data_IF_625933353868
#
_entry.id   IF_625933353868
#
_cell.length_a   1.000
_cell.length_b   1.000
_cell.length_c   1.000
_cell.angle_alpha   90.00
_cell.angle_beta   90.00
_cell.angle_gamma   90.00
#
_symmetry.space_group_name_H-M   'P 1'
#
loop_
_entity.id
_entity.type
_entity.pdbx_description
1 polymer ?
#
# COMPACT_ATOMS: atom_id res chain seq x y z
N UNK A 1 -8.61 18.47 -3.89
CA UNK A 1 -7.82 18.77 -4.47
C UNK A 1 -6.84 17.29 -4.17
N UNK A 2 -6.30 16.66 -4.50
CA UNK A 2 -5.92 15.30 -4.46
C UNK A 2 -4.34 15.53 -4.45
N UNK A 3 -3.35 15.65 -3.24
CA UNK A 3 -2.00 15.98 -3.45
C UNK A 3 -0.91 14.69 -3.55
N UNK A 4 -0.22 14.92 -4.45
CA UNK A 4 0.48 13.68 -5.07
C UNK A 4 1.62 13.93 -4.76
N UNK A 5 2.79 13.20 -4.10
CA UNK A 5 4.29 13.86 -3.99
C UNK A 5 5.19 12.59 -4.89
N UNK A 6 5.61 13.19 -5.89
CA UNK A 6 6.92 12.38 -6.72
C UNK A 6 8.18 12.30 -6.27
N UNK A 7 8.67 11.51 -6.03
CA UNK A 7 9.73 11.35 -5.67
C UNK A 7 10.83 10.36 -6.98
N UNK A 8 11.30 11.68 -7.37
CA UNK A 8 12.15 10.92 -8.80
C UNK A 8 12.65 12.15 -9.45
N UNK A 9 14.38 11.74 -9.50
CA UNK A 9 15.43 13.11 -9.92
C UNK A 9 15.46 12.92 -12.05
N UNK A 10 13.98 12.40 -12.45
CA UNK A 10 13.78 12.85 -13.67
C UNK A 10 12.73 14.05 -13.68
N UNK A 11 13.38 15.84 -14.01
CA UNK A 11 12.72 16.44 -14.05
C UNK A 11 11.47 16.87 -15.22
N UNK A 12 11.75 16.39 -16.43
CA UNK A 12 10.96 15.79 -17.46
C UNK A 12 10.35 14.68 -17.41
N UNK A 13 10.07 14.26 -16.25
CA UNK A 13 8.99 12.80 -15.82
C UNK A 13 7.62 13.88 -15.16
N UNK A 14 8.49 14.50 -14.16
CA UNK A 14 7.42 15.54 -13.47
C UNK A 14 6.86 16.73 -13.65
N UNK A 15 7.80 17.13 -15.06
CA UNK A 15 6.62 18.38 -16.01
C UNK A 15 5.64 17.46 -16.50
N UNK A 16 5.71 16.28 -16.95
CA UNK A 16 4.75 15.77 -18.40
C UNK A 16 3.73 15.69 -17.19
N UNK A 17 4.07 14.68 -16.18
CA UNK A 17 3.05 14.49 -14.92
C UNK A 17 2.30 15.59 -14.39
N UNK A 18 2.62 16.66 -13.83
CA UNK A 18 2.45 17.51 -13.25
C UNK A 18 1.20 18.23 -14.95
N UNK A 19 1.48 18.18 -15.98
CA UNK A 19 0.62 18.43 -16.76
C UNK A 19 -0.48 18.25 -17.13
N UNK A 20 -0.60 16.75 -16.97
CA UNK A 20 -1.18 15.70 -17.53
C UNK A 20 -2.68 15.31 -16.29
N UNK A 21 -1.89 15.31 -14.89
CA UNK A 21 -2.27 15.37 -13.63
C UNK A 21 -3.29 16.42 -13.47
N UNK A 22 -3.38 17.43 -13.65
CA UNK A 22 -4.71 18.85 -13.79
C UNK A 22 -5.32 18.20 -14.34
N UNK A 23 -5.82 17.25 -15.23
CA UNK A 23 -7.28 16.91 -16.33
C UNK A 23 -7.42 15.98 -15.33
N UNK A 24 -7.06 15.77 -14.22
CA UNK A 24 -7.98 14.92 -13.20
C UNK A 24 -8.03 15.45 -11.45
N UNK A 25 -7.63 16.49 -11.26
CA UNK A 25 -7.75 17.53 -10.38
C UNK A 25 -6.52 16.77 -9.77
N UNK A 26 -5.53 16.52 -9.62
CA UNK A 26 -4.31 15.78 -9.13
C UNK A 26 -3.69 17.01 -8.96
N UNK A 27 -2.91 17.31 -7.60
CA UNK A 27 -1.56 18.22 -7.60
C UNK A 27 -0.43 17.47 -7.13
N UNK A 28 0.77 17.53 -8.18
CA UNK A 28 1.94 17.30 -8.02
C UNK A 28 2.87 17.55 -7.53
N UNK A 29 3.65 18.16 -6.52
CA UNK A 29 4.47 18.35 -5.60
C UNK A 29 6.03 17.21 -6.35
N UNK A 30 7.09 17.60 -6.47
CA UNK A 30 8.03 17.09 -7.17
C UNK A 30 9.38 17.10 -5.70
N UNK A 31 9.90 16.20 -5.79
CA UNK A 31 11.39 16.28 -4.93
C UNK A 31 12.57 15.59 -5.79
N UNK A 32 13.13 16.14 -6.06
CA UNK A 32 14.18 15.58 -7.37
C UNK A 32 15.45 14.33 -6.01
N UNK A 33 15.64 14.64 -4.78
CA UNK A 33 16.24 13.86 -3.91
C UNK A 33 15.45 13.12 -2.87
N UNK A 34 15.96 12.50 -2.36
CA UNK A 34 15.28 11.33 -1.75
C UNK A 34 15.12 12.24 0.09
N UNK A 35 16.03 12.63 0.16
CA UNK A 35 16.26 14.08 1.46
C UNK A 35 15.20 14.92 1.88
N UNK A 36 14.96 15.49 0.21
CA UNK A 36 14.07 16.44 0.29
C UNK A 36 12.53 15.93 0.37
N UNK A 37 12.26 14.55 -0.29
CA UNK A 37 10.90 14.32 -0.21
C UNK A 37 10.74 13.59 0.85
N UNK A 38 11.81 13.11 1.78
CA UNK A 38 11.11 12.60 2.71
C UNK A 38 10.71 13.42 3.80
N UNK A 39 11.43 14.99 3.78
CA UNK A 39 11.25 16.07 4.28
C UNK A 39 9.81 16.57 3.70
N UNK A 40 9.29 17.06 3.28
CA UNK A 40 7.97 17.46 2.32
C UNK A 40 7.14 16.35 3.09
N UNK A 41 6.81 14.96 3.21
CA UNK A 41 6.41 14.26 3.77
C UNK A 41 6.44 14.47 5.27
N UNK A 42 7.12 15.06 5.84
CA UNK A 42 7.46 15.19 7.41
C UNK A 42 6.30 16.94 8.06
N UNK A 43 6.37 17.78 6.67
CA UNK A 43 6.21 18.87 6.98
C UNK A 43 4.16 18.95 6.24
N UNK A 44 4.47 18.60 5.26
CA UNK A 44 3.28 18.73 4.59
C UNK A 44 2.20 17.56 4.02
N UNK A 45 1.07 17.50 3.93
CA UNK A 45 0.32 16.30 3.87
C UNK A 45 -0.04 15.85 2.68
N UNK A 46 -0.14 14.67 1.87
CA UNK A 46 -0.28 13.82 0.95
C UNK A 46 -1.24 12.30 0.96
N UNK A 47 -1.88 12.89 -0.16
CA UNK A 47 -2.56 11.76 -0.11
C UNK A 47 -1.94 10.22 -0.91
N UNK A 48 -0.83 10.30 -1.53
CA UNK A 48 0.18 9.41 -2.56
C UNK A 48 1.14 9.99 -2.56
N UNK A 49 2.34 8.68 -2.49
CA UNK A 49 3.80 8.73 -2.98
C UNK A 49 3.89 7.98 -4.18
N UNK A 50 4.67 8.70 -5.30
CA UNK A 50 5.60 8.14 -6.56
C UNK A 50 7.28 8.09 -6.60
N UNK A 51 7.08 7.25 -6.21
CA UNK A 51 8.42 6.89 -5.92
C UNK A 51 9.67 6.29 -6.42
N UNK A 52 10.42 6.60 -7.47
CA UNK A 52 11.19 5.90 -8.40
C UNK A 52 12.36 5.20 -7.18
N UNK A 53 12.61 3.77 -8.08
CA UNK A 53 13.28 2.59 -7.32
C UNK A 53 14.83 3.63 -7.22
N UNK A 54 15.42 3.87 -8.57
CA UNK A 54 16.56 4.67 -8.83
C UNK A 54 16.82 5.92 -8.97
N UNK A 55 17.33 6.42 -7.24
CA UNK A 55 17.37 7.77 -7.09
C UNK A 55 18.32 7.84 -6.53
N UNK A 56 19.43 9.25 -6.77
CA UNK A 56 20.40 9.34 -6.22
C UNK A 56 20.47 9.43 -4.61
N UNK A 57 22.06 9.50 -4.14
CA UNK A 57 21.87 9.87 -2.47
C UNK A 57 20.79 8.33 -2.04
N UNK A 58 20.03 7.71 -1.99
CA UNK A 58 19.32 6.56 -1.62
C UNK A 58 18.15 5.83 -2.01
N UNK A 59 18.08 4.20 -2.48
CA UNK A 59 17.47 4.09 -3.22
C UNK A 59 16.22 4.15 -2.78
N UNK A 60 15.25 3.97 -3.96
CA UNK A 60 13.81 4.21 -3.62
C UNK A 60 13.42 2.75 -2.35
N UNK A 61 13.95 1.58 -2.13
CA UNK A 61 13.70 0.73 -1.54
C UNK A 61 13.47 1.19 0.05
N UNK A 62 15.04 1.64 0.48
CA UNK A 62 15.23 2.33 1.40
C UNK A 62 14.41 3.49 2.10
N UNK A 63 14.39 4.18 0.98
CA UNK A 63 13.29 5.72 0.84
C UNK A 63 11.39 4.55 1.55
N UNK A 64 11.05 4.00 0.91
CA UNK A 64 10.06 3.14 0.86
C UNK A 64 9.44 2.85 2.41
N UNK A 65 11.08 2.32 2.96
CA UNK A 65 11.18 1.42 4.21
C UNK A 65 11.26 2.42 5.53
N UNK A 66 12.06 4.07 5.09
CA UNK A 66 12.12 4.90 5.79
C UNK A 66 10.26 5.66 6.06
N UNK A 67 9.38 6.04 4.87
CA UNK A 67 8.40 6.15 5.04
C UNK A 67 7.69 5.29 5.83
N UNK A 68 7.51 3.86 5.70
CA UNK A 68 6.68 2.61 6.17
C UNK A 68 7.24 3.01 8.04
N UNK A 69 8.02 3.59 8.44
CA UNK A 69 8.36 3.54 9.99
C UNK A 69 7.89 4.73 10.53
N UNK A 70 6.77 5.46 9.62
CA UNK A 70 6.30 6.85 10.25
C UNK A 70 4.96 7.10 9.55
N UNK A 71 4.41 6.27 8.83
CA UNK A 71 3.70 6.61 7.58
C UNK A 71 3.21 5.44 7.18
N UNK A 72 1.70 5.20 6.73
CA UNK A 72 0.78 4.23 6.27
C UNK A 72 0.33 4.97 4.94
N UNK A 73 0.88 5.99 4.29
CA UNK A 73 0.30 6.58 2.87
C UNK A 73 0.76 5.79 2.35
N UNK A 74 -0.23 5.40 0.93
CA UNK A 74 0.08 4.87 -0.43
C UNK A 74 1.47 5.07 -1.34
N UNK A 75 2.08 3.82 -1.36
CA UNK A 75 3.16 4.29 -2.20
C UNK A 75 3.03 3.31 -3.49
N UNK A 76 2.94 3.98 -4.91
CA UNK A 76 3.13 3.54 -5.97
C UNK A 76 5.14 3.30 -6.40
N UNK A 77 5.68 2.27 -6.74
CA UNK A 77 6.95 2.65 -7.21
C UNK A 77 7.08 2.48 -8.37
N UNK A 78 7.80 3.14 -9.29
CA UNK A 78 8.30 3.37 -10.49
C UNK A 78 9.65 2.60 -10.53
N UNK A 79 9.76 1.66 -11.50
CA UNK A 79 11.18 0.85 -11.60
C UNK A 79 11.51 0.98 -13.42
N UNK A 80 12.90 1.01 -13.64
CA UNK A 80 13.39 0.73 -14.74
C UNK A 80 13.64 -1.29 -15.07
N UNK A 81 13.17 -1.47 -13.87
CA UNK A 81 13.29 -3.29 -13.89
C UNK A 81 12.00 -3.84 -14.67
N UNK A 82 11.80 -4.67 -14.97
CA UNK A 82 11.07 -5.22 -14.93
C UNK A 82 10.63 -6.96 -14.25
N UNK A 83 12.13 -7.09 -13.92
CA UNK A 83 12.58 -8.82 -13.55
C UNK A 83 11.04 -8.46 -12.18
N UNK A 84 10.28 -10.06 -11.97
CA UNK A 84 9.83 -10.13 -11.40
C UNK A 84 10.61 -10.19 -9.43
N UNK A 85 11.43 -10.27 -9.64
CA UNK A 85 12.14 -10.18 -8.16
C UNK A 85 11.93 -8.41 -7.41
N UNK A 86 12.09 -7.67 -8.66
CA UNK A 86 12.31 -6.59 -7.81
C UNK A 86 10.34 -6.13 -7.37
N UNK A 87 9.62 -6.33 -7.85
CA UNK A 87 8.41 -6.19 -7.78
C UNK A 87 7.70 -7.03 -6.29
N UNK A 88 8.63 -8.05 -6.33
CA UNK A 88 8.48 -9.02 -4.80
C UNK A 88 9.03 -8.14 -3.69
N UNK A 89 9.82 -7.79 -4.02
CA UNK A 89 11.20 -6.96 -3.22
C UNK A 89 10.27 -5.42 -2.00
N UNK A 90 10.05 -4.76 -3.45
CA UNK A 90 9.11 -3.43 -3.12
C UNK A 90 7.90 -4.14 -2.77
N UNK A 91 7.16 -4.90 -2.99
CA UNK A 91 5.78 -5.52 -2.27
C UNK A 91 5.84 -5.86 -0.92
N UNK A 92 7.13 -6.60 -0.66
CA UNK A 92 7.95 -6.95 0.66
C UNK A 92 8.00 -5.48 1.55
N UNK A 93 8.51 -4.63 0.64
CA UNK A 93 8.87 -3.49 1.50
C UNK A 93 7.63 -2.87 1.80
N UNK A 94 6.25 -2.87 1.36
CA UNK A 94 5.25 -2.37 2.05
C UNK A 94 4.43 -1.23 0.64
N UNK A 95 5.21 -1.12 -0.22
CA UNK A 95 4.99 -0.50 -1.54
C UNK A 95 3.27 -0.84 -1.89
N UNK A 96 2.30 0.22 -2.43
CA UNK A 96 1.23 -0.51 -2.49
C UNK A 96 1.35 -0.75 -4.06
N UNK A 97 1.88 -0.57 -5.00
CA UNK A 97 1.79 -0.81 -6.49
C UNK A 97 2.61 -0.95 -6.89
N UNK A 98 3.52 -1.29 -8.15
CA UNK A 98 4.33 -1.16 -9.20
C UNK A 98 3.92 -0.89 -10.67
N UNK A 99 4.83 0.23 -10.96
CA UNK A 99 4.65 0.58 -12.53
C UNK A 99 6.19 0.23 -12.64
N UNK A 100 6.67 -0.56 -14.03
CA UNK A 100 7.36 -0.76 -15.08
C UNK A 100 8.04 0.98 -15.68
N UNK A 101 8.70 1.28 -15.63
CA UNK A 101 9.45 2.27 -16.96
C UNK A 101 9.47 1.76 -18.23
N UNK A 102 9.42 1.97 -19.47
CA UNK A 102 8.55 3.40 -20.07
C UNK A 102 7.21 2.91 -19.59
N UNK A 103 6.14 3.69 -18.58
CA UNK A 103 4.71 3.57 -18.63
C UNK A 103 4.05 4.57 -19.67
N UNK A 104 2.62 4.60 -19.74
CA UNK A 104 1.51 5.74 -20.19
C UNK A 104 1.15 6.43 -19.12
N UNK A 105 1.30 7.62 -18.64
CA UNK A 105 0.34 8.59 -17.78
C UNK A 105 -0.77 8.18 -17.49
N UNK A 106 -1.63 7.65 -18.14
CA UNK A 106 -2.91 7.34 -18.29
C UNK A 106 -3.06 6.12 -17.73
N UNK A 107 -2.23 4.90 -17.78
CA UNK A 107 -1.65 4.13 -16.70
C UNK A 107 -1.88 4.32 -15.13
N UNK A 108 -0.34 5.55 -15.01
CA UNK A 108 -0.25 5.73 -13.75
C UNK A 108 -2.04 6.52 -13.00
N UNK A 109 -1.97 7.48 -13.72
CA UNK A 109 -3.61 8.00 -12.96
C UNK A 109 -4.81 6.87 -12.74
N UNK A 110 -4.71 5.96 -13.77
CA UNK A 110 -5.60 4.51 -13.29
C UNK A 110 -5.38 4.02 -11.67
N UNK A 111 -4.05 3.74 -11.77
CA UNK A 111 -3.74 3.32 -10.46
C UNK A 111 -3.75 3.93 -9.53
N UNK A 112 -3.08 5.64 -9.50
CA UNK A 112 -3.51 6.12 -8.66
C UNK A 112 -4.98 6.52 -7.89
N UNK A 113 -5.71 6.02 -9.11
CA UNK A 113 -7.67 6.17 -8.56
C UNK A 113 -7.71 5.30 -8.21
N UNK A 114 -7.43 3.93 -8.65
CA UNK A 114 -7.99 2.80 -7.62
C UNK A 114 -7.23 3.01 -6.44
N UNK A 115 -6.01 2.97 -6.02
CA UNK A 115 -5.87 3.12 -4.67
C UNK A 115 -6.52 4.05 -4.18
N UNK A 116 -6.89 5.34 -4.41
CA UNK A 116 -7.31 6.79 -3.19
C UNK A 116 -8.67 6.02 -3.11
N UNK A 117 -9.29 5.28 -4.48
CA UNK A 117 -11.04 5.23 -4.26
C UNK A 117 -10.75 3.85 -3.08
N UNK A 118 -10.05 2.90 -3.19
CA UNK A 118 -10.15 2.02 -2.31
C UNK A 118 -10.27 2.25 -0.73
N UNK A 119 -9.29 3.25 -0.67
CA UNK A 119 -9.01 3.59 0.49
C UNK A 119 -10.77 4.53 0.92
N UNK A 120 -10.91 5.22 -0.24
CA UNK A 120 -12.30 5.95 0.64
C UNK A 120 -13.46 5.31 0.63
N UNK A 121 -13.66 4.04 -0.37
CA UNK A 121 -15.04 3.46 -0.15
C UNK A 121 -15.03 2.22 1.02
N UNK A 122 -14.08 2.08 1.67
CA UNK A 122 -13.84 1.35 2.72
C UNK A 122 -13.91 2.29 4.02
N UNK A 123 -13.76 3.65 3.86
CA UNK A 123 -14.08 4.51 4.96
C UNK A 123 -15.50 5.02 4.98
N UNK A 124 -16.09 4.79 3.94
CA UNK A 124 -17.58 4.82 4.03
C UNK A 124 -18.19 3.83 4.39
N UNK A 125 -18.20 2.43 4.36
CA UNK A 125 -19.16 1.92 4.39
C UNK A 125 -19.12 0.90 5.81
N UNK A 126 -18.32 1.57 6.69
CA UNK A 126 -18.37 0.63 8.04
C UNK A 126 -17.76 1.82 9.34
N UNK A 127 -18.50 1.26 10.37
CA UNK A 127 -17.88 1.60 11.51
C UNK A 127 -16.57 0.81 12.37
N UNK A 128 -16.30 1.17 13.05
CA UNK A 128 -14.63 0.35 13.41
C UNK A 128 -15.32 -1.37 13.90
N UNK A 129 -14.33 -2.15 13.36
CA UNK A 129 -14.40 -3.61 13.49
C UNK A 129 -13.80 -3.96 14.98
N UNK A 130 -14.12 -4.51 15.72
CA UNK A 130 -13.72 -5.48 16.94
C UNK A 130 -13.80 -6.60 17.12
N UNK A 131 -12.84 -7.21 17.25
CA UNK A 131 -11.98 -9.03 17.49
C UNK A 131 -11.16 -8.96 18.76
N UNK A 132 -12.07 -9.14 19.82
CA UNK A 132 -11.67 -8.96 21.09
C UNK A 132 -10.81 -7.95 21.44
N UNK A 133 -9.56 -8.01 21.47
CA UNK A 133 -8.47 -7.01 21.34
C UNK A 133 -7.94 -6.58 20.10
N UNK A 134 -8.16 -7.05 19.25
CA UNK A 134 -7.79 -6.65 18.29
C UNK A 134 -9.29 -5.08 17.91
N UNK A 135 -8.96 -3.96 17.43
CA UNK A 135 -9.17 -2.58 16.80
C UNK A 135 -8.99 -2.19 15.40
N UNK A 136 -10.13 -1.94 14.48
CA UNK A 136 -9.44 -1.56 13.09
C UNK A 136 -10.04 -0.58 13.09
N UNK A 137 -9.96 0.85 13.20
CA UNK A 137 -10.44 2.12 12.59
C UNK A 137 -10.62 2.46 11.23
N UNK A 138 -11.70 2.28 10.51
CA UNK A 138 -11.43 1.91 9.52
C UNK A 138 -11.74 3.53 8.61
N UNK A 139 -12.11 4.21 9.34
CA UNK A 139 -11.66 6.32 9.43
C UNK A 139 -10.35 6.40 9.18
N UNK A 140 -10.06 6.12 10.45
CA UNK A 140 -8.19 6.18 10.09
C UNK A 140 -7.64 5.41 9.83
N UNK A 141 -8.11 4.55 9.23
CA UNK A 141 -6.97 3.43 8.81
C UNK A 141 -5.95 3.07 9.73
N UNK A 142 -6.60 2.64 11.09
CA UNK A 142 -5.54 2.48 11.72
C UNK A 142 -5.37 1.04 12.71
N UNK A 143 -4.72 0.68 12.96
CA UNK A 143 -5.44 -0.99 13.94
C UNK A 143 -4.55 -0.28 15.35
N UNK A 144 -5.70 -1.40 16.19
CA UNK A 144 -4.83 -1.28 17.50
C UNK A 144 -4.96 -2.68 18.34
N UNK A 145 -3.88 -3.18 18.53
CA UNK A 145 -4.30 -4.76 19.22
C UNK A 145 -3.38 -4.53 20.94
N UNK A 146 -4.51 -4.77 21.89
CA UNK A 146 -3.94 -4.88 23.53
C UNK A 146 -4.02 -3.72 23.51
N UNK A 147 -4.61 -2.77 22.83
CA UNK A 147 -4.32 -1.05 23.36
C UNK A 147 -3.49 -0.47 22.98
N UNK A 148 -2.29 -1.18 21.62
CA UNK A 148 -0.86 -0.43 21.52
C UNK A 148 -1.48 -0.87 19.81
N UNK A 149 -1.19 0.75 19.59
CA UNK A 149 -0.94 0.88 17.72
C UNK A 149 -0.26 -0.09 17.04
N UNK A 150 -0.84 -0.81 16.04
CA UNK A 150 -0.08 -1.69 14.83
C UNK A 150 0.36 -0.51 14.11
N UNK A 151 1.92 -1.17 13.68
CA UNK A 151 2.19 -0.24 12.87
C UNK A 151 2.32 -1.19 11.53
N UNK A 152 1.58 -1.01 10.78
CA UNK A 152 1.21 -1.26 9.31
C UNK A 152 1.02 -0.28 8.18
N UNK A 153 1.71 -0.93 6.93
CA UNK A 153 1.86 -0.13 6.28
C UNK A 153 0.14 -0.29 5.22
N UNK A 154 0.02 0.29 4.36
CA UNK A 154 -1.70 0.92 3.86
C UNK A 154 -1.99 -0.70 2.98
N UNK A 155 -0.61 -1.67 2.38
CA UNK A 155 -1.36 -2.91 2.30
C UNK A 155 -1.70 -3.78 3.33
N UNK A 156 -0.68 -3.69 4.21
CA UNK A 156 -1.19 -4.74 5.53
C UNK A 156 -2.21 -3.97 6.03
N UNK A 157 -2.89 -3.26 6.45
CA UNK A 157 -3.71 -2.90 6.88
C UNK A 157 -5.05 -3.32 5.96
N UNK A 158 -5.25 -2.96 4.76
CA UNK A 158 -6.03 -3.54 3.62
C UNK A 158 -6.06 -5.03 4.02
N UNK A 159 -5.29 -5.73 3.93
CA UNK A 159 -5.53 -7.00 4.17
C UNK A 159 -5.89 -7.76 4.94
N UNK A 160 -5.46 -7.44 6.16
CA UNK A 160 -6.25 -7.25 7.88
C UNK A 160 -7.47 -6.78 7.63
N UNK A 161 -7.90 -5.59 7.37
CA UNK A 161 -9.81 -5.38 7.15
C UNK A 161 -10.39 -6.11 5.95
N UNK A 162 -9.79 -6.64 4.80
CA UNK A 162 -10.28 -7.41 4.35
C UNK A 162 -10.57 -8.79 4.78
N UNK A 163 -9.88 -9.22 5.25
CA UNK A 163 -9.82 -10.86 6.05
C UNK A 163 -10.44 -10.48 7.15
N UNK A 164 -10.31 -9.63 8.17
CA UNK A 164 -11.47 -9.23 9.34
C UNK A 164 -13.09 -9.28 9.03
N UNK A 165 -13.14 -8.00 7.79
CA UNK A 165 -14.44 -8.07 7.55
C UNK A 165 -15.05 -9.44 6.79
N UNK A 166 -14.59 -10.60 6.35
CA UNK A 166 -14.39 -11.98 5.89
C UNK A 166 -14.56 -13.19 6.89
N UNK A 167 -14.58 -12.60 8.39
CA UNK A 167 -14.16 -13.76 9.70
C UNK A 167 -15.05 -14.67 9.52
N UNK A 168 -14.05 -15.81 9.18
CA UNK A 168 -14.69 -17.43 9.39
C UNK A 168 -14.88 -18.03 7.80
N UNK A 169 -14.72 -16.64 7.04
CA UNK A 169 -14.76 -17.36 5.71
C UNK A 169 -13.11 -17.43 4.45
N UNK A 170 -12.69 -18.62 4.11
CA UNK A 170 -11.59 -18.52 3.63
C UNK A 170 -11.74 -17.95 2.44
N UNK A 171 -10.60 -17.41 2.17
CA UNK A 171 -10.47 -16.48 0.82
C UNK A 171 -8.67 -17.20 0.36
N UNK A 172 -9.37 -17.11 -0.87
CA UNK A 172 -8.09 -17.92 -1.88
C UNK A 172 -6.91 -16.68 -1.97
N UNK A 173 -5.80 -17.33 -2.70
CA UNK A 173 -5.27 -15.92 -3.04
C UNK A 173 -5.01 -15.13 -4.13
N UNK A 174 -6.22 -15.80 -5.13
CA UNK A 174 -6.58 -14.94 -6.11
C UNK A 174 -7.83 -14.18 -5.48
N UNK A 175 -8.53 -14.03 -4.45
CA UNK A 175 -9.00 -13.28 -4.39
C UNK A 175 -8.75 -11.89 -3.40
N UNK A 176 -7.61 -12.42 -2.62
CA UNK A 176 -7.01 -11.99 -1.87
C UNK A 176 -5.82 -10.87 -2.46
N UNK A 177 -5.42 -11.36 -3.73
CA UNK A 177 -4.45 -10.61 -4.52
C UNK A 177 -5.55 -9.55 -5.23
N UNK A 178 -6.28 -10.38 -6.02
CA UNK A 178 -7.45 -9.44 -7.09
C UNK A 178 -8.62 -8.19 -5.72
N UNK A 179 -8.23 -8.07 -4.37
CA UNK A 179 -8.34 -7.18 -3.88
C UNK A 179 -7.51 -5.78 -3.13
N UNK A 180 -6.44 -6.56 -3.37
CA UNK A 180 -5.42 -5.70 -3.17
C UNK A 180 -4.74 -5.21 -4.56
N UNK A 181 -4.89 -5.57 -5.35
CA UNK A 181 -4.50 -5.10 -6.63
C UNK A 181 -5.79 -5.12 -7.92
N UNK A 182 -5.71 -3.50 -8.57
CA UNK A 182 -6.75 -3.38 -9.19
C UNK A 182 -6.86 -4.14 -10.97
N UNK A 183 -5.56 -4.99 -11.21
CA UNK A 183 -5.57 -4.90 -12.52
C UNK A 183 -4.79 -5.97 -13.24
N UNK A 184 -3.88 -6.47 -12.30
CA UNK A 184 -3.04 -7.69 -13.15
C UNK A 184 -2.67 -9.21 -12.41
N UNK A 185 -3.11 -9.92 -12.63
CA UNK A 185 -3.50 -11.43 -11.84
C UNK A 185 -2.10 -12.42 -11.45
N UNK A 186 -1.51 -12.17 -12.58
CA UNK A 186 -0.75 -13.68 -13.09
C UNK A 186 0.88 -13.83 -12.31
N UNK A 187 0.91 -12.81 -11.57
CA UNK A 187 2.63 -12.54 -11.15
C UNK A 187 2.45 -12.72 -9.18
N UNK A 188 1.81 -12.65 -8.93
CA UNK A 188 1.54 -12.23 -7.23
C UNK A 188 1.15 -13.21 -6.25
N UNK A 189 1.12 -14.31 -6.35
CA UNK A 189 0.83 -15.34 -5.39
C UNK A 189 1.80 -15.59 -4.42
N UNK A 190 3.09 -15.44 -4.71
CA UNK A 190 4.10 -15.12 -3.36
C UNK A 190 4.08 -13.93 -2.51
N UNK A 191 3.44 -12.70 -3.70
CA UNK A 191 3.07 -11.46 -2.84
C UNK A 191 2.26 -11.72 -1.12
N UNK A 192 1.22 -12.46 -1.72
CA UNK A 192 0.46 -12.96 -0.40
C UNK A 192 0.83 -12.97 0.56
N UNK A 193 1.51 -14.64 0.43
CA UNK A 193 2.14 -15.33 1.26
C UNK A 193 2.92 -14.22 2.00
N UNK A 194 3.73 -13.42 1.70
CA UNK A 194 5.06 -13.03 2.07
C UNK A 194 4.27 -12.03 3.16
N UNK A 195 3.12 -10.92 2.67
CA UNK A 195 1.79 -10.39 3.12
C UNK A 195 1.33 -10.39 4.64
N UNK A 196 0.67 -11.93 4.45
CA UNK A 196 0.86 -12.63 5.94
C UNK A 196 1.04 -13.08 6.53
N UNK A 197 2.61 -13.49 6.53
CA UNK A 197 3.38 -13.47 7.11
C UNK A 197 4.05 -12.23 7.68
N UNK A 198 4.38 -11.19 7.07
CA UNK A 198 4.24 -10.31 8.11
C UNK A 198 3.21 -9.54 8.68
N UNK A 199 2.00 -9.85 8.35
CA UNK A 199 1.52 -9.44 9.36
C UNK A 199 0.68 -10.36 10.67
N UNK A 200 1.12 -11.53 10.06
CA UNK A 200 0.99 -12.69 11.29
C UNK A 200 2.00 -11.93 12.34
N UNK A 201 3.35 -11.90 12.02
CA UNK A 201 4.28 -10.92 12.88
C UNK A 201 3.75 -9.79 14.06
N UNK A 202 3.23 -9.09 13.37
CA UNK A 202 2.61 -7.70 13.97
C UNK A 202 1.50 -8.40 14.95
N UNK A 203 0.79 -9.53 14.34
CA UNK A 203 -0.18 -9.69 15.16
C UNK A 203 0.28 -10.81 16.44
N UNK A 204 1.60 -11.01 16.45
CA UNK A 204 1.55 -11.77 17.81
C UNK A 204 1.22 -11.29 19.14
N UNK A 205 1.05 -11.55 19.81
CA UNK A 205 0.75 -13.50 20.02
C UNK A 205 -0.02 -14.06 19.60
N UNK A 206 -1.30 -13.11 19.46
CA UNK A 206 -2.93 -13.70 18.19
C UNK A 206 -2.70 -14.34 17.23
N UNK A 207 -3.32 -15.16 17.26
CA UNK A 207 -3.03 -16.26 16.27
C UNK A 207 -4.54 -15.86 15.55
N UNK A 208 -4.73 -14.54 14.99
CA UNK A 208 -5.80 -14.27 13.81
C UNK A 208 -6.09 -14.68 12.97
N UNK A 209 -5.02 -15.38 12.24
CA UNK A 209 -5.12 -15.55 10.76
C UNK A 209 -4.63 -17.32 10.79
N UNK A 210 -5.64 -17.79 10.50
CA UNK A 210 -5.30 -18.96 9.57
C UNK A 210 -4.75 -19.85 8.28
N UNK A 211 -4.47 -20.47 7.88
CA UNK A 211 -3.97 -20.89 6.72
C UNK A 211 -4.88 -22.64 6.13
N UNK A 212 -5.75 -22.24 5.53
CA UNK A 212 -6.26 -23.23 5.22
C UNK A 212 -5.50 -24.46 3.54
N UNK A 213 -4.74 -25.18 4.24
CA UNK A 213 -4.26 -25.97 2.94
C UNK A 213 -5.05 -25.96 1.61
N UNK A 214 -4.16 -25.56 0.70
CA UNK A 214 -4.95 -25.90 -1.31
C UNK A 214 -5.81 -24.99 -1.26
N UNK A 215 -6.43 -24.21 -0.26
CA UNK A 215 -7.81 -22.90 -0.25
C UNK A 215 -7.40 -21.66 -0.14
N UNK A 216 -6.38 -20.92 1.05
CA UNK A 216 -5.98 -19.73 1.18
C UNK A 216 -5.84 -19.22 2.59
N UNK A 217 -6.18 -18.17 3.13
CA UNK A 217 -6.49 -17.73 4.32
C UNK A 217 -7.67 -17.38 5.28
N UNK A 218 -7.47 -17.74 6.24
CA UNK A 218 -8.89 -17.34 7.00
C UNK A 218 -8.33 -16.72 8.45
N UNK A 219 -9.10 -15.30 8.75
CA UNK A 219 -9.34 -14.76 9.69
C UNK A 219 -10.25 -15.46 10.67
N UNK A 220 -9.82 -15.98 12.28
CA UNK A 220 -10.53 -16.73 12.98
C UNK A 220 -11.18 -15.68 14.26
N UNK A 221 -10.59 -14.67 14.05
CA UNK A 221 -11.20 -13.75 15.31
C UNK A 221 -12.80 -13.94 15.33
N UNK A 222 -13.28 -12.94 16.52
CA UNK A 222 -14.55 -13.26 16.86
C UNK A 222 -14.97 -12.22 17.24
N UNK A 223 -16.02 -11.80 16.00
CA UNK A 223 -16.59 -9.94 16.28
C UNK A 223 -16.86 -10.06 17.74
N UNK A 224 -16.79 -8.75 18.49
CA UNK A 224 -17.13 -7.87 19.80
C UNK A 224 -18.14 -7.62 19.60
#
# INVERSE_FOLDING_TARGET
MTRILLIDDDDQLAVLLDEYFKRFELQLSNATLPSVGLQLLAQEHFDLVILDVMLPEMDGFEVCKQIRRQSDIPIIMLTACAEVMDRVVGLELGADDYLPKPFEPRELVARIQTILKRSQRQAEQNGPLQFGDLLLDTHLRQATLDGEALQLSSMEYQLLEYLARSAGRTRSRDEILNHLKGIEVEIYSRAVDIAISRLRQKLKPHELIKTVRGSGYVFIGKPT
#
